data_IF_337268892566
#
_entry.id   IF_337268892566
#
_cell.length_a   1.000
_cell.length_b   1.000
_cell.length_c   1.000
_cell.angle_alpha   90.00
_cell.angle_beta   90.00
_cell.angle_gamma   90.00
#
_symmetry.space_group_name_H-M   'P 1'
#
loop_
_entity.id
_entity.type
_entity.pdbx_description
1 polymer ?
#
# COMPACT_ATOMS: atom_id res chain seq x y z
N UNK A 1 8.49 -10.03 -17.12
CA UNK A 1 8.99 -10.80 -18.40
C UNK A 1 10.12 -11.17 -17.44
N UNK A 2 9.62 -12.76 -17.40
CA UNK A 2 10.47 -13.66 -16.15
C UNK A 2 11.26 -14.19 -17.63
N UNK A 3 12.45 -14.23 -17.85
CA UNK A 3 13.13 -14.67 -18.37
C UNK A 3 13.81 -16.04 -18.13
N UNK A 4 13.06 -17.37 -18.35
CA UNK A 4 13.06 -18.71 -18.31
C UNK A 4 14.35 -19.49 -19.19
N UNK A 5 15.62 -19.30 -18.75
CA UNK A 5 16.12 -20.40 -19.43
C UNK A 5 15.63 -21.22 -20.32
N UNK A 6 15.60 -21.66 -21.36
CA UNK A 6 14.90 -23.04 -21.76
C UNK A 6 15.12 -24.05 -21.03
N UNK A 7 16.08 -24.45 -20.27
CA UNK A 7 16.57 -25.38 -19.28
C UNK A 7 15.97 -25.53 -17.97
N UNK A 8 15.37 -26.87 -17.82
CA UNK A 8 14.49 -26.99 -16.15
C UNK A 8 15.76 -26.83 -15.58
N UNK A 9 14.91 -26.05 -14.47
CA UNK A 9 15.68 -25.24 -13.31
C UNK A 9 16.52 -26.65 -12.72
N UNK A 10 16.19 -27.89 -12.39
CA UNK A 10 16.92 -28.60 -11.74
C UNK A 10 18.42 -28.80 -12.83
N UNK A 11 18.29 -28.45 -14.18
CA UNK A 11 19.35 -29.17 -14.81
C UNK A 11 20.60 -27.80 -14.66
N UNK A 12 20.19 -26.65 -14.35
CA UNK A 12 21.29 -25.26 -13.88
C UNK A 12 22.44 -25.38 -13.83
N UNK A 13 23.60 -25.14 -14.66
CA UNK A 13 24.73 -24.68 -13.88
C UNK A 13 24.82 -23.73 -13.09
N UNK A 14 26.50 -23.50 -12.78
CA UNK A 14 26.44 -22.24 -11.45
C UNK A 14 26.30 -21.08 -12.75
N UNK A 15 26.71 -21.22 -13.83
CA UNK A 15 26.56 -19.80 -14.95
C UNK A 15 25.05 -19.50 -15.55
N UNK A 16 24.23 -20.73 -15.58
CA UNK A 16 22.86 -20.22 -15.34
C UNK A 16 22.18 -19.78 -14.59
N UNK A 17 22.55 -20.15 -13.10
CA UNK A 17 22.31 -19.32 -11.80
C UNK A 17 22.48 -17.97 -11.57
N UNK A 18 23.77 -18.18 -11.96
CA UNK A 18 24.37 -16.74 -12.09
C UNK A 18 23.90 -15.58 -13.14
N UNK A 19 23.11 -16.30 -14.14
CA UNK A 19 22.70 -15.37 -15.12
C UNK A 19 21.17 -15.08 -14.80
N UNK A 20 20.54 -16.21 -14.26
CA UNK A 20 19.58 -16.07 -13.60
C UNK A 20 19.36 -14.89 -12.02
N UNK A 21 20.68 -14.91 -11.48
CA UNK A 21 20.63 -13.86 -10.40
C UNK A 21 21.22 -12.29 -11.01
N UNK A 22 21.95 -12.33 -12.15
CA UNK A 22 22.09 -11.25 -12.89
C UNK A 22 20.60 -10.41 -13.24
N UNK A 23 19.32 -11.27 -14.10
CA UNK A 23 18.60 -11.21 -14.28
C UNK A 23 17.28 -10.68 -13.25
N UNK A 24 17.43 -10.63 -12.29
CA UNK A 24 16.92 -10.12 -11.06
C UNK A 24 17.09 -8.74 -10.23
N UNK A 25 18.70 -8.46 -11.16
CA UNK A 25 19.37 -7.02 -10.43
C UNK A 25 20.13 -7.36 -9.08
N UNK A 26 20.79 -8.53 -9.22
CA UNK A 26 21.70 -9.22 -8.61
C UNK A 26 22.83 -9.61 -9.02
N UNK A 27 23.72 -8.80 -9.70
CA UNK A 27 25.10 -9.30 -10.57
C UNK A 27 26.33 -9.48 -9.47
N UNK A 28 25.97 -8.30 -8.23
CA UNK A 28 26.89 -8.50 -7.37
C UNK A 28 27.10 -9.89 -6.70
N UNK A 29 26.45 -10.67 -6.39
CA UNK A 29 26.61 -11.96 -6.07
C UNK A 29 27.45 -13.29 -6.17
N UNK A 30 27.79 -12.58 -7.94
CA UNK A 30 28.49 -13.88 -8.86
C UNK A 30 29.53 -14.35 -7.63
N UNK A 31 31.19 -13.52 -6.97
CA UNK A 31 31.69 -13.68 -6.15
C UNK A 31 31.82 -14.91 -5.49
N UNK A 32 30.22 -14.97 -4.66
CA UNK A 32 29.75 -15.09 -3.19
C UNK A 32 29.53 -16.92 -4.04
N UNK A 33 28.50 -16.97 -5.04
CA UNK A 33 27.85 -18.19 -6.11
C UNK A 33 29.19 -18.96 -6.17
N UNK A 34 29.68 -18.28 -7.27
CA UNK A 34 31.11 -19.52 -7.69
C UNK A 34 32.46 -20.31 -7.00
N UNK A 35 32.46 -19.07 -5.82
CA UNK A 35 33.33 -19.56 -4.40
C UNK A 35 32.87 -20.15 -3.36
N UNK A 36 31.94 -20.81 -3.62
CA UNK A 36 31.04 -21.86 -2.75
C UNK A 36 31.92 -22.94 -2.79
N UNK A 37 32.63 -23.78 -2.15
CA UNK A 37 33.20 -25.16 -2.30
C UNK A 37 31.83 -26.33 -2.54
N UNK A 38 30.46 -25.79 -2.49
CA UNK A 38 29.72 -26.94 -3.25
C UNK A 38 28.99 -26.04 -4.72
N UNK A 39 28.93 -26.66 -5.78
CA UNK A 39 28.28 -26.57 -6.52
C UNK A 39 27.23 -25.53 -6.57
N UNK A 40 27.06 -24.26 -6.51
CA UNK A 40 25.57 -23.72 -6.38
C UNK A 40 25.24 -23.69 -7.19
N UNK A 41 24.43 -24.55 -8.05
CA UNK A 41 23.83 -25.15 -9.09
C UNK A 41 22.15 -25.17 -9.20
N UNK A 42 21.25 -25.40 -10.03
CA UNK A 42 19.92 -25.30 -9.65
C UNK A 42 19.43 -26.18 -8.95
N UNK A 43 19.96 -27.29 -9.29
CA UNK A 43 19.18 -28.32 -7.82
C UNK A 43 19.45 -27.68 -6.39
N UNK A 44 20.54 -27.32 -5.88
CA UNK A 44 21.01 -26.92 -4.99
C UNK A 44 19.88 -25.32 -4.46
N UNK A 45 19.52 -24.86 -5.48
CA UNK A 45 18.77 -23.75 -5.60
C UNK A 45 16.87 -24.05 -5.43
N UNK A 46 17.00 -25.29 -5.66
CA UNK A 46 15.51 -26.00 -5.72
C UNK A 46 15.20 -26.28 -4.26
N UNK A 47 16.53 -26.54 -3.29
CA UNK A 47 16.12 -27.13 -2.10
C UNK A 47 16.68 -25.77 -1.17
N UNK A 48 17.32 -24.62 -1.08
CA UNK A 48 17.64 -23.61 -0.49
C UNK A 48 16.75 -22.59 -0.36
N UNK A 49 16.71 -22.66 1.18
CA UNK A 49 16.06 -22.18 2.36
C UNK A 49 16.83 -20.38 2.40
N UNK A 50 16.12 -19.44 3.66
CA UNK A 50 16.18 -18.22 3.87
C UNK A 50 17.65 -18.57 4.63
N UNK A 51 17.56 -18.78 5.38
CA UNK A 51 18.84 -19.30 5.83
C UNK A 51 20.44 -19.56 4.61
N UNK A 52 19.63 -20.89 4.45
CA UNK A 52 21.14 -21.03 3.16
C UNK A 52 21.43 -19.65 2.18
N UNK A 53 20.29 -18.91 2.13
CA UNK A 53 20.31 -17.66 1.30
C UNK A 53 21.24 -16.80 1.93
N UNK A 54 21.08 -16.44 3.41
CA UNK A 54 21.71 -15.80 4.38
C UNK A 54 23.41 -15.90 3.87
N UNK A 55 23.87 -17.27 4.05
CA UNK A 55 25.23 -17.56 3.76
C UNK A 55 25.67 -17.55 3.07
N UNK A 56 25.09 -17.23 1.76
CA UNK A 56 25.66 -16.67 0.42
C UNK A 56 25.75 -15.34 0.68
N UNK A 57 25.18 -14.59 1.92
CA UNK A 57 25.51 -13.08 1.65
C UNK A 57 24.28 -12.18 1.45
N UNK A 58 23.20 -13.03 1.40
CA UNK A 58 21.69 -12.13 0.96
C UNK A 58 21.50 -11.86 2.81
N UNK A 59 21.99 -10.82 3.13
CA UNK A 59 21.47 -10.09 4.87
C UNK A 59 19.92 -10.47 5.01
N UNK A 60 19.21 -9.25 3.53
CA UNK A 60 18.25 -8.44 3.85
C UNK A 60 17.29 -9.58 3.87
N UNK A 61 16.50 -9.96 4.35
CA UNK A 61 15.16 -10.72 4.84
C UNK A 61 14.17 -10.39 3.41
N UNK A 62 13.92 -8.94 2.99
CA UNK A 62 12.99 -9.22 1.70
C UNK A 62 13.60 -9.90 0.51
N UNK A 63 14.93 -9.19 0.50
CA UNK A 63 15.12 -9.87 -0.56
C UNK A 63 15.46 -11.65 -0.94
N UNK A 64 15.87 -12.21 0.03
CA UNK A 64 15.79 -13.46 0.25
C UNK A 64 14.00 -14.11 -0.18
N UNK A 65 13.37 -13.64 0.85
CA UNK A 65 11.84 -14.06 0.15
C UNK A 65 11.77 -13.55 -1.41
N UNK A 66 11.97 -12.24 -1.99
CA UNK A 66 11.91 -12.17 -3.29
C UNK A 66 12.40 -12.99 -4.16
N UNK A 67 13.64 -13.94 -3.83
CA UNK A 67 14.17 -14.98 -4.46
C UNK A 67 13.67 -16.15 -4.61
N UNK A 68 13.70 -16.14 -2.96
CA UNK A 68 12.74 -17.61 -3.17
C UNK A 68 11.36 -17.72 -3.60
N UNK A 69 10.59 -16.58 -3.87
CA UNK A 69 9.42 -16.44 -4.36
C UNK A 69 9.52 -16.30 -5.59
N UNK A 70 10.44 -16.09 -6.34
CA UNK A 70 10.82 -16.42 -8.12
C UNK A 70 11.09 -17.58 -8.49
N UNK A 71 12.04 -18.30 -7.48
CA UNK A 71 12.51 -19.98 -7.37
C UNK A 71 11.58 -20.58 -7.81
N UNK A 72 10.13 -20.44 -6.40
CA UNK A 72 9.07 -20.99 -6.67
C UNK A 72 8.26 -20.94 -7.73
N UNK A 73 8.43 -19.53 -8.46
CA UNK A 73 7.60 -19.68 -9.48
C UNK A 73 8.34 -20.21 -10.95
N UNK A 74 9.48 -20.62 -10.64
CA UNK A 74 10.62 -20.81 -11.74
C UNK A 74 10.17 -22.36 -11.88
N UNK A 75 9.75 -23.19 -10.36
CA UNK A 75 9.69 -24.81 -9.81
C UNK A 75 8.14 -24.66 -10.52
N UNK A 76 7.33 -23.79 -10.18
CA UNK A 76 6.51 -23.95 -10.85
C UNK A 76 6.36 -24.03 -12.61
N UNK A 77 6.92 -23.07 -12.98
CA UNK A 77 6.88 -22.83 -14.63
C UNK A 77 7.72 -24.07 -15.51
N UNK A 78 8.67 -24.91 -14.67
CA UNK A 78 9.66 -25.83 -15.19
C UNK A 78 8.65 -26.90 -14.72
N UNK A 79 7.77 -27.32 -14.02
CA UNK A 79 6.59 -28.64 -13.61
C UNK A 79 7.74 -29.56 -12.35
N UNK A 80 8.44 -28.59 -11.47
CA UNK A 80 9.12 -29.24 -10.55
C UNK A 80 8.44 -29.85 -9.31
N UNK A 81 8.06 -30.67 -8.59
CA UNK A 81 7.42 -31.13 -8.13
C UNK A 81 8.19 -29.71 -6.30
N UNK A 82 6.71 -29.32 -5.25
CA UNK A 82 7.09 -28.52 -4.41
C UNK A 82 6.62 -29.46 -3.75
N UNK A 83 7.92 -30.10 -2.31
CA UNK A 83 7.64 -30.77 -1.74
C UNK A 83 7.76 -29.96 -0.14
N UNK A 84 7.09 -30.74 1.00
CA UNK A 84 6.81 -29.40 1.95
C UNK A 84 7.94 -28.77 2.78
N UNK A 85 9.25 -28.93 2.74
CA UNK A 85 10.14 -28.09 3.23
C UNK A 85 10.73 -27.21 2.31
N UNK A 86 10.05 -27.04 1.10
CA UNK A 86 10.27 -25.83 0.51
C UNK A 86 10.00 -24.48 0.68
N UNK A 87 10.03 -23.52 0.67
CA UNK A 87 9.56 -22.21 0.46
C UNK A 87 8.30 -22.29 -0.61
N UNK A 88 7.27 -21.88 0.22
CA UNK A 88 5.50 -21.45 -0.40
C UNK A 88 5.69 -20.04 -0.60
N UNK A 89 4.98 -19.14 -1.29
CA UNK A 89 4.13 -17.65 -0.84
C UNK A 89 3.47 -17.53 0.25
N UNK A 90 3.22 -17.05 1.42
CA UNK A 90 2.12 -17.29 1.95
C UNK A 90 0.58 -16.91 0.82
N UNK A 91 0.65 -16.81 -0.47
CA UNK A 91 -0.62 -16.57 -1.02
C UNK A 91 -0.60 -17.83 -1.99
N UNK A 92 -0.33 -18.21 -1.74
CA UNK A 92 0.00 -19.86 -2.34
C UNK A 92 -0.30 -20.91 -1.12
N UNK A 93 0.42 -20.68 -0.30
CA UNK A 93 0.26 -21.59 1.19
C UNK A 93 -1.23 -21.93 1.82
N UNK A 94 -1.84 -20.52 1.44
CA UNK A 94 -3.59 -20.65 2.12
C UNK A 94 -4.18 -21.61 0.75
N UNK A 95 -4.04 -21.23 -0.44
CA UNK A 95 -4.35 -22.38 -1.40
C UNK A 95 -3.94 -23.85 -0.74
N UNK A 96 -2.98 -24.18 -0.32
CA UNK A 96 -2.57 -25.35 -0.21
C UNK A 96 -3.19 -26.07 1.28
N UNK A 97 -3.47 -25.24 1.84
CA UNK A 97 -3.96 -25.50 3.24
C UNK A 97 -5.71 -25.61 3.49
N UNK A 98 -6.02 -25.13 2.10
CA UNK A 98 -7.68 -24.92 2.35
C UNK A 98 -7.76 -24.89 0.65
N UNK A 99 -8.18 -26.41 0.90
CA UNK A 99 -9.72 -26.48 -0.23
C UNK A 99 -10.80 -25.97 0.77
N UNK A 100 -10.73 -24.26 0.40
CA UNK A 100 -11.77 -23.46 0.98
C UNK A 100 -13.08 -24.30 0.45
N UNK A 101 -13.46 -24.97 0.72
CA UNK A 101 -15.20 -25.90 0.29
C UNK A 101 -15.91 -24.70 0.14
N UNK A 102 -16.39 -25.02 -0.84
CA UNK A 102 -17.23 -23.67 -1.85
C UNK A 102 -18.36 -23.69 -0.80
N UNK A 103 -18.56 -24.12 0.60
CA UNK A 103 -19.57 -23.90 1.07
C UNK A 103 -18.52 -22.24 2.32
N UNK A 104 -17.65 -23.03 2.51
CA UNK A 104 -16.53 -21.90 3.62
C UNK A 104 -16.26 -20.45 2.41
N UNK A 105 -16.50 -20.92 0.87
CA UNK A 105 -16.29 -19.50 0.34
C UNK A 105 -17.19 -18.72 0.76
N UNK A 106 -18.32 -19.57 0.25
CA UNK A 106 -20.06 -18.54 0.49
C UNK A 106 -19.66 -17.74 2.31
N UNK A 107 -19.32 -18.35 2.55
CA UNK A 107 -19.32 -17.81 4.15
C UNK A 107 -18.36 -16.74 4.69
N UNK A 108 -17.26 -16.82 3.50
CA UNK A 108 -16.42 -15.97 3.69
C UNK A 108 -16.64 -14.37 2.70
N UNK A 109 -17.48 -15.15 1.15
CA UNK A 109 -17.75 -13.96 0.63
C UNK A 109 -19.37 -13.30 1.49
N UNK A 110 -20.15 -13.76 2.43
CA UNK A 110 -21.18 -13.30 2.94
C UNK A 110 -20.40 -12.02 4.35
N UNK A 111 -19.28 -13.02 5.08
CA UNK A 111 -18.62 -12.04 6.13
C UNK A 111 -18.28 -10.82 5.65
N UNK A 112 -17.80 -10.97 4.33
CA UNK A 112 -16.78 -9.75 3.73
C UNK A 112 -18.09 -8.58 2.96
N UNK A 113 -18.99 -9.31 2.33
CA UNK A 113 -20.46 -8.82 1.89
C UNK A 113 -20.80 -7.74 3.37
N UNK A 114 -21.06 -8.53 4.53
CA UNK A 114 -21.30 -7.61 6.37
C UNK A 114 -20.33 -7.11 6.24
N UNK A 115 -19.32 -7.52 6.06
CA UNK A 115 -18.21 -6.22 6.68
C UNK A 115 -18.04 -4.62 5.75
N UNK A 116 -18.43 -5.08 4.29
CA UNK A 116 -18.65 -3.90 3.42
C UNK A 116 -19.71 -3.25 3.76
N UNK A 117 -20.93 -3.65 4.00
CA UNK A 117 -22.42 -3.14 4.31
C UNK A 117 -22.06 -1.81 5.20
N UNK A 118 -20.97 -2.56 6.17
CA UNK A 118 -20.82 -1.93 7.38
C UNK A 118 -19.93 -0.85 7.54
N UNK A 119 -19.21 -0.89 6.57
CA UNK A 119 -17.93 0.30 6.14
C UNK A 119 -18.98 1.03 5.34
N UNK A 120 -20.04 0.76 4.20
CA UNK A 120 -20.48 1.64 3.48
C UNK A 120 -21.41 2.50 4.06
N UNK A 121 -22.18 1.83 5.15
CA UNK A 121 -23.22 2.93 6.30
C UNK A 121 -22.35 4.22 7.08
N UNK A 122 -20.93 3.50 7.40
CA UNK A 122 -19.95 4.29 8.37
C UNK A 122 -19.83 5.65 7.27
N UNK A 123 -19.17 5.19 5.80
CA UNK A 123 -18.59 5.91 5.39
C UNK A 123 -20.01 7.09 4.67
N UNK A 124 -21.10 6.69 4.50
CA UNK A 124 -22.94 7.45 4.71
C UNK A 124 -22.59 8.08 5.73
N UNK A 125 -22.43 7.86 6.90
CA UNK A 125 -22.83 8.69 8.04
C UNK A 125 -21.63 10.00 8.43
N UNK A 126 -20.47 9.34 8.08
CA UNK A 126 -19.39 10.51 8.16
C UNK A 126 -19.68 11.66 6.95
N UNK A 127 -20.01 11.02 5.30
CA UNK A 127 -20.48 11.93 4.46
C UNK A 127 -21.37 13.30 4.78
N UNK A 128 -22.25 12.55 5.50
CA UNK A 128 -23.54 12.96 5.95
C UNK A 128 -23.12 14.34 6.80
N UNK A 129 -22.13 13.93 7.96
CA UNK A 129 -21.76 14.57 9.01
C UNK A 129 -21.11 15.65 8.61
N UNK A 130 -20.22 15.60 7.88
CA UNK A 130 -19.63 16.35 6.82
C UNK A 130 -20.06 17.68 6.40
N UNK A 131 -21.20 17.07 5.55
CA UNK A 131 -22.05 18.13 4.50
C UNK A 131 -22.84 19.02 6.09
N UNK A 132 -23.12 18.55 7.05
CA UNK A 132 -24.03 19.20 7.35
C UNK A 132 -22.88 20.10 8.68
N UNK A 133 -21.70 19.76 8.64
CA UNK A 133 -20.68 20.66 9.41
C UNK A 133 -20.31 22.14 8.45
N UNK A 134 -20.55 21.47 6.92
CA UNK A 134 -19.82 22.67 5.71
C UNK A 134 -21.10 23.53 5.97
N UNK A 135 -22.41 23.14 6.18
CA UNK A 135 -23.31 23.92 6.00
C UNK A 135 -23.48 25.13 6.93
N UNK A 136 -22.97 24.12 8.85
CA UNK A 136 -23.47 25.52 9.59
C UNK A 136 -22.21 26.24 9.27
N UNK A 137 -21.21 25.91 9.18
CA UNK A 137 -19.83 26.60 8.91
C UNK A 137 -20.29 27.89 7.56
N UNK A 138 -21.06 27.51 6.45
CA UNK A 138 -21.34 28.68 5.98
C UNK A 138 -22.33 29.70 6.21
N UNK A 139 -23.11 28.90 6.93
CA UNK A 139 -24.03 29.72 7.71
C UNK A 139 -23.50 31.02 8.66
N UNK A 140 -22.78 30.25 9.64
CA UNK A 140 -21.96 31.28 10.63
C UNK A 140 -21.57 32.23 9.62
N UNK A 141 -20.71 32.24 8.90
CA UNK A 141 -20.01 32.74 8.12
C UNK A 141 -20.94 34.03 7.44
N UNK A 142 -21.98 33.65 7.12
CA UNK A 142 -23.23 34.46 6.36
C UNK A 142 -23.84 35.31 7.48
N UNK A 143 -24.21 35.17 8.71
CA UNK A 143 -24.78 35.74 10.07
C UNK A 143 -23.25 36.56 10.37
N UNK A 144 -22.19 36.52 10.30
CA UNK A 144 -21.00 37.14 11.00
C UNK A 144 -20.88 38.49 9.63
N UNK A 145 -21.06 38.05 8.45
CA UNK A 145 -20.65 38.92 7.80
C UNK A 145 -22.39 39.86 7.56
N UNK A 146 -23.56 39.28 7.88
CA UNK A 146 -24.86 40.69 8.01
C UNK A 146 -24.12 41.61 10.19
N UNK A 147 -23.77 40.75 10.88
CA UNK A 147 -23.56 41.51 11.81
C UNK A 147 -22.48 42.75 11.31
N UNK A 148 -21.61 42.22 10.85
CA UNK A 148 -20.21 43.33 10.25
C UNK A 148 -20.83 44.51 9.69
N UNK A 149 -22.11 44.09 8.76
CA UNK A 149 -22.71 45.17 7.91
C UNK A 149 -23.51 45.86 8.65
N UNK A 150 -24.26 45.63 9.82
CA UNK A 150 -24.97 46.63 10.81
C UNK A 150 -24.28 47.33 11.64
N UNK A 151 -22.99 46.65 11.92
CA UNK A 151 -22.25 47.48 13.16
C UNK A 151 -21.68 48.75 12.36
N UNK A 152 -21.21 48.67 11.00
CA UNK A 152 -20.39 49.36 10.59
C UNK A 152 -21.81 50.73 10.26
N UNK A 153 -23.41 50.50 9.17
CA UNK A 153 -23.82 51.16 9.42
C UNK A 153 -24.50 52.02 11.07
N UNK A 154 -24.48 51.48 12.07
CA UNK A 154 -24.85 51.80 13.07
C UNK A 154 -23.39 53.27 13.64
N UNK A 155 -22.12 52.84 13.16
CA UNK A 155 -20.72 53.66 12.97
C UNK A 155 -21.33 54.84 12.23
N UNK A 156 -21.53 54.72 11.00
CA UNK A 156 -21.84 55.72 10.11
C UNK A 156 -22.73 56.82 10.59
N UNK A 157 -24.01 56.10 10.89
CA UNK A 157 -25.09 56.94 11.15
C UNK A 157 -24.74 57.80 12.60
N UNK A 158 -24.48 57.34 13.68
CA UNK A 158 -23.43 57.78 14.73
C UNK A 158 -22.64 59.14 14.32
N UNK A 159 -21.69 58.62 13.15
CA UNK A 159 -20.58 60.06 12.87
C UNK A 159 -21.68 60.56 12.23
N UNK A 160 -23.03 61.06 11.41
CA UNK A 160 -23.44 61.91 10.86
C UNK A 160 -24.09 62.34 11.69
N UNK A 161 -24.81 62.16 12.74
CA UNK A 161 -25.55 62.57 13.62
C UNK A 161 -24.19 63.68 14.46
N UNK A 162 -23.60 62.77 14.29
CA UNK A 162 -22.38 64.09 15.59
C UNK A 162 -22.29 65.12 14.69
N UNK A 163 -21.58 64.85 13.94
CA UNK A 163 -21.13 66.06 12.78
C UNK A 163 -22.16 66.77 12.42
N UNK A 164 -23.80 66.45 11.95
CA UNK A 164 -25.11 67.42 12.26
C UNK A 164 -25.24 68.29 13.09
N UNK A 165 -25.01 67.36 14.42
CA UNK A 165 -25.18 68.01 16.03
C UNK A 165 -23.48 69.34 15.71
N UNK A 166 -22.37 68.86 15.77
CA UNK A 166 -21.18 69.59 15.57
C UNK A 166 -21.58 71.47 14.53
N UNK A 167 -22.25 70.88 13.83
CA UNK A 167 -22.65 72.26 12.51
C UNK A 167 -23.65 73.17 13.32
N UNK A 168 -24.31 72.87 14.32
CA UNK A 168 -25.03 73.67 14.53
C UNK A 168 -24.60 74.64 15.82
N UNK A 169 -23.71 74.31 16.43
CA UNK A 169 -22.50 75.13 17.17
C UNK A 169 -21.57 75.81 16.51
N UNK A 170 -20.95 75.69 14.95
CA UNK A 170 -20.36 76.54 13.86
C UNK A 170 -21.16 78.40 13.55
N UNK A 171 -21.36 78.85 14.48
CA UNK A 171 -21.34 80.45 14.32
C UNK A 171 -20.74 80.77 13.01
N UNK A 172 -21.53 81.29 11.93
CA UNK A 172 -20.32 81.88 10.77
C UNK A 172 -19.71 83.40 11.31
N UNK A 173 -18.64 83.96 11.57
CA UNK A 173 -17.72 84.79 11.37
C UNK A 173 -17.96 85.29 9.89
#
# INVERSE_FOLDING_TARGET
MVMALEARIIDWTEDDVHTFFSSLGYPQYKGQIRGIKHRFSGDVLCIVDAEGLKDLGIISVGRRLAILKIVYLVKIAHGVPIEDDHYVPPSEAMERLGNISINGLYQLIHEQGDRLRTIEEQHALISKSLTTIVDLKRASLKVMSRIDRVDRNLIVRGTRVLQSHLLQYVVPC
#
